data_IF_250844146844
#
_entry.id   IF_250844146844
#
_cell.length_a   1.000
_cell.length_b   1.000
_cell.length_c   1.000
_cell.angle_alpha   90.00
_cell.angle_beta   90.00
_cell.angle_gamma   90.00
#
_symmetry.space_group_name_H-M   'P 1'
#
loop_
_entity.id
_entity.type
_entity.pdbx_description
1 polymer ?
#
# COMPACT_ATOMS: atom_id res chain seq x y z
N UNK A 1 -2.79 -34.35 -16.67
CA UNK A 1 -1.57 -34.05 -16.74
C UNK A 1 -1.58 -32.78 -16.75
N UNK A 2 -0.76 -31.38 -16.42
CA UNK A 2 -0.80 -30.10 -16.69
C UNK A 2 0.48 -29.86 -17.09
N UNK A 3 -0.22 -29.19 -18.02
CA UNK A 3 0.85 -28.91 -19.61
C UNK A 3 1.27 -27.02 -19.45
N UNK A 4 2.17 -26.77 -19.46
CA UNK A 4 2.59 -25.60 -19.17
C UNK A 4 1.61 -24.57 -20.37
N UNK A 5 0.56 -24.69 -20.85
CA UNK A 5 -0.18 -24.09 -22.17
C UNK A 5 -1.33 -23.92 -21.20
N UNK A 6 -1.53 -24.56 -20.11
CA UNK A 6 -2.98 -24.46 -18.64
C UNK A 6 -2.31 -23.45 -17.92
N UNK A 7 -1.17 -22.37 -18.33
CA UNK A 7 -0.83 -21.39 -17.47
C UNK A 7 -0.91 -20.32 -17.72
N UNK A 8 -2.18 -19.13 -17.32
CA UNK A 8 -2.28 -18.37 -18.34
C UNK A 8 -1.95 -16.91 -17.13
N UNK A 9 -0.89 -15.99 -17.76
CA UNK A 9 -0.30 -15.10 -17.02
C UNK A 9 -1.62 -13.91 -17.08
N UNK A 10 -1.51 -13.35 -15.64
CA UNK A 10 -2.55 -12.30 -15.22
C UNK A 10 -2.34 -11.41 -15.29
N UNK A 11 -2.80 -10.35 -15.40
CA UNK A 11 -2.51 -9.21 -14.87
C UNK A 11 -2.47 -8.35 -13.36
N UNK A 12 -1.72 -8.20 -13.14
CA UNK A 12 -2.16 -8.33 -11.07
C UNK A 12 -2.98 -7.13 -10.89
N UNK A 13 -3.33 -6.23 -11.38
CA UNK A 13 -4.19 -5.07 -11.05
C UNK A 13 -5.14 -5.72 -11.33
N UNK A 14 -5.43 -5.78 -12.84
CA UNK A 14 -6.71 -6.48 -13.03
C UNK A 14 -7.29 -7.50 -11.94
N UNK A 15 -6.48 -8.46 -11.91
CA UNK A 15 -7.05 -9.58 -11.41
C UNK A 15 -7.23 -9.05 -9.77
N UNK A 16 -6.88 -8.49 -9.16
CA UNK A 16 -6.75 -7.48 -7.63
C UNK A 16 -8.19 -7.02 -7.96
N UNK A 17 -8.85 -6.25 -8.99
CA UNK A 17 -10.02 -5.62 -8.86
C UNK A 17 -11.19 -6.86 -8.69
N UNK A 18 -10.89 -8.10 -9.93
CA UNK A 18 -12.30 -8.77 -9.91
C UNK A 18 -11.48 -9.94 -9.17
N UNK A 19 -11.17 -9.90 -7.81
CA UNK A 19 -10.98 -10.81 -7.00
C UNK A 19 -11.07 -10.43 -5.48
N UNK A 20 -11.34 -9.60 -5.56
CA UNK A 20 -11.37 -8.46 -3.96
C UNK A 20 -11.55 -9.08 -2.84
N UNK A 21 -12.95 -10.36 -3.20
CA UNK A 21 -12.89 -10.75 -1.44
C UNK A 21 -12.12 -12.09 -1.28
N UNK A 22 -10.70 -12.18 -2.06
CA UNK A 22 -9.87 -12.70 -1.56
C UNK A 22 -9.11 -11.89 -0.54
N UNK A 23 -8.90 -10.80 -0.61
CA UNK A 23 -8.01 -9.87 -0.51
C UNK A 23 -8.69 -8.83 1.32
N UNK A 24 -9.80 -8.97 1.09
CA UNK A 24 -10.78 -8.33 1.61
C UNK A 24 -11.89 -9.03 2.49
N UNK A 25 -12.37 -9.12 3.58
CA UNK A 25 -13.09 -9.33 4.67
C UNK A 25 -14.35 -9.24 4.26
N UNK A 26 -14.29 -7.69 4.14
CA UNK A 26 -15.92 -7.87 3.76
C UNK A 26 -16.44 -8.02 1.72
N UNK A 27 -15.64 -8.70 1.47
CA UNK A 27 -15.43 -9.09 -0.39
C UNK A 27 -14.82 -8.07 -0.93
N UNK A 28 -15.44 -6.88 -0.44
CA UNK A 28 -14.71 -5.53 -1.71
C UNK A 28 -13.70 -4.66 -0.71
N UNK A 29 -13.23 -3.41 -1.39
CA UNK A 29 -12.10 -2.89 -0.95
C UNK A 29 -12.39 -2.08 0.14
N UNK A 30 -11.86 -1.79 1.45
CA UNK A 30 -11.75 -1.16 2.28
C UNK A 30 -11.05 0.07 2.90
N UNK A 31 -10.76 1.25 2.66
CA UNK A 31 -9.92 1.88 2.64
C UNK A 31 -9.12 1.43 3.81
N UNK A 32 -9.84 1.74 5.19
CA UNK A 32 -9.80 1.45 6.54
C UNK A 32 -8.56 0.28 6.64
N UNK A 33 -9.79 -0.81 6.16
CA UNK A 33 -8.99 -2.35 6.12
C UNK A 33 -7.61 -2.33 6.24
N UNK A 34 -7.43 -1.62 4.69
CA UNK A 34 -5.85 -1.56 4.27
C UNK A 34 -4.86 -0.38 4.84
N UNK A 35 -5.14 0.48 5.54
CA UNK A 35 -4.48 1.24 6.35
C UNK A 35 -4.41 0.50 7.37
N UNK A 36 -4.61 -0.49 8.07
CA UNK A 36 -4.72 -1.08 9.30
C UNK A 36 -3.69 -2.64 8.37
N UNK A 37 -3.67 -3.00 7.82
CA UNK A 37 -3.31 -3.99 7.23
C UNK A 37 -1.81 -3.54 6.60
N UNK A 38 -1.71 -1.79 6.42
CA UNK A 38 -0.08 -1.59 6.04
C UNK A 38 0.28 -0.96 7.25
N UNK A 39 -0.21 -0.92 8.18
CA UNK A 39 0.21 -0.51 9.97
C UNK A 39 0.97 -2.26 10.74
N UNK A 40 -0.26 -3.13 10.47
CA UNK A 40 0.01 -4.49 11.03
C UNK A 40 1.53 -4.53 9.91
N UNK A 41 1.72 -4.81 8.93
CA UNK A 41 3.07 -5.23 8.15
C UNK A 41 3.96 -4.36 8.83
N UNK A 42 4.15 -3.19 9.08
CA UNK A 42 5.07 -2.23 9.08
C UNK A 42 5.68 -2.82 11.07
N UNK A 43 4.38 -3.19 11.63
CA UNK A 43 4.56 -3.75 12.71
C UNK A 43 5.44 -5.15 12.86
N UNK A 44 5.08 -5.74 12.11
CA UNK A 44 5.81 -7.15 11.88
C UNK A 44 7.16 -6.89 11.16
N UNK A 45 7.43 -5.90 10.50
CA UNK A 45 8.76 -5.59 10.26
C UNK A 45 9.55 -4.92 10.98
N UNK A 46 9.57 -5.18 12.23
CA UNK A 46 9.81 -4.57 13.42
C UNK A 46 9.74 -3.12 13.94
N UNK A 47 8.70 -2.36 13.33
CA UNK A 47 8.56 -1.00 13.25
C UNK A 47 8.09 -0.61 14.97
N UNK A 48 8.51 0.02 15.62
CA UNK A 48 8.39 0.58 16.91
C UNK A 48 6.53 0.52 17.37
N UNK A 49 6.56 2.24 16.32
CA UNK A 49 5.41 2.60 15.90
C UNK A 49 4.64 3.12 14.68
N UNK A 50 3.45 2.99 14.83
CA UNK A 50 2.67 3.75 13.44
C UNK A 50 1.70 4.41 13.89
N UNK A 51 1.42 5.81 13.32
CA UNK A 51 0.35 6.28 12.96
C UNK A 51 -0.47 5.68 12.09
N UNK A 52 -2.22 6.46 12.07
CA UNK A 52 -2.70 6.38 11.40
C UNK A 52 -3.47 7.64 11.35
N UNK A 53 -3.74 8.45 10.21
CA UNK A 53 -3.83 10.07 10.47
C UNK A 53 -5.04 9.90 9.48
N UNK A 54 -6.48 10.65 9.42
CA UNK A 54 -7.32 11.52 8.30
C UNK A 54 -7.19 12.46 8.62
N UNK A 55 -6.77 12.92 7.25
CA UNK A 55 -7.59 14.65 6.69
C UNK A 55 -8.46 14.50 5.46
N UNK A 56 -9.30 15.29 5.68
CA UNK A 56 -10.74 14.94 4.85
C UNK A 56 -10.59 13.69 4.07
N UNK A 57 -10.36 13.49 2.73
CA UNK A 57 -10.87 12.17 1.69
C UNK A 57 -9.19 11.08 1.83
N UNK A 58 -7.93 11.73 2.66
CA UNK A 58 -7.06 11.46 2.86
C UNK A 58 -6.70 10.55 3.78
N UNK A 59 -6.59 9.02 4.09
CA UNK A 59 -5.61 8.32 5.17
C UNK A 59 -4.15 8.50 5.01
N UNK A 60 -3.38 8.47 5.90
CA UNK A 60 -1.72 8.61 5.69
C UNK A 60 -1.62 7.14 6.95
N UNK A 61 -0.83 6.83 7.14
CA UNK A 61 -0.13 5.76 7.55
C UNK A 61 1.82 6.31 7.30
N UNK A 62 2.14 6.41 8.83
CA UNK A 62 3.42 7.17 9.24
C UNK A 62 3.64 6.24 10.22
N UNK A 63 5.36 6.28 10.24
CA UNK A 63 5.85 5.77 11.11
C UNK A 63 7.50 6.38 10.83
N UNK A 64 8.65 6.22 12.02
CA UNK A 64 9.63 6.85 11.59
C UNK A 64 10.95 5.78 11.55
N UNK A 65 10.33 4.74 10.93
CA UNK A 65 11.15 3.84 10.23
C UNK A 65 10.34 3.17 8.99
N UNK A 66 11.40 3.22 8.01
CA UNK A 66 10.95 3.19 6.51
C UNK A 66 10.84 1.42 6.64
N UNK A 67 9.86 0.93 6.18
CA UNK A 67 9.30 -0.50 6.35
C UNK A 67 9.42 -1.07 4.82
N UNK A 68 9.13 -0.17 4.03
CA UNK A 68 9.35 -0.55 2.30
C UNK A 68 10.77 -0.35 2.19
N UNK A 69 11.84 0.03 2.63
CA UNK A 69 13.09 -0.07 2.86
C UNK A 69 13.21 -1.43 1.40
N UNK A 70 14.18 -1.43 0.68
CA UNK A 70 14.51 -2.25 -0.29
C UNK A 70 13.24 -2.77 -1.32
N UNK A 71 12.10 -2.36 -1.06
CA UNK A 71 10.99 -2.15 -2.68
C UNK A 71 10.60 -1.24 -3.05
N UNK A 72 10.50 -0.08 -2.02
CA UNK A 72 10.08 1.14 -2.46
C UNK A 72 9.20 1.63 -3.15
N UNK A 73 9.52 2.04 -4.59
CA UNK A 73 7.65 2.31 -5.42
C UNK A 73 7.13 0.93 -6.06
N UNK A 74 8.40 -0.32 -6.04
CA UNK A 74 7.72 -1.80 -6.65
C UNK A 74 6.64 -2.06 -5.24
N UNK A 75 6.59 -1.80 -4.36
CA UNK A 75 5.36 -2.48 -3.15
C UNK A 75 4.27 -1.43 -4.02
N UNK A 76 4.48 -0.64 -4.69
CA UNK A 76 2.97 -0.23 -5.16
C UNK A 76 2.65 -0.92 -6.59
N UNK A 77 3.21 -1.47 -7.31
CA UNK A 77 3.00 -2.03 -8.69
C UNK A 77 2.91 -3.53 -8.81
N UNK A 78 3.29 -4.51 -7.94
CA UNK A 78 2.95 -5.87 -7.96
C UNK A 78 2.94 -6.23 -6.13
N UNK A 79 2.79 -7.82 -6.27
CA UNK A 79 2.67 -8.08 -5.01
C UNK A 79 4.36 -8.06 -4.62
N UNK A 80 4.52 -7.29 -3.99
CA UNK A 80 6.12 -7.61 -3.70
C UNK A 80 6.27 -8.32 -1.89
N UNK A 81 7.35 -9.37 -1.95
CA UNK A 81 7.38 -10.31 -1.03
C UNK A 81 7.83 -9.43 0.49
N UNK A 82 6.61 -9.77 1.16
CA UNK A 82 7.77 -8.67 2.60
C UNK A 82 9.24 -9.86 3.37
N UNK A 83 10.02 -8.93 3.32
CA UNK A 83 11.17 -9.53 3.71
C UNK A 83 11.44 -10.14 5.25
N UNK A 84 11.45 -11.19 5.59
CA UNK A 84 11.43 -11.98 7.20
C UNK A 84 10.18 -12.50 7.90
N UNK A 85 9.14 -12.00 7.08
CA UNK A 85 8.04 -12.70 8.03
C UNK A 85 7.45 -13.92 6.54
N UNK A 86 7.73 -15.37 6.86
CA UNK A 86 6.83 -16.02 5.71
C UNK A 86 7.18 -16.26 4.33
N UNK A 87 7.22 -17.82 3.98
CA UNK A 87 7.23 -17.59 2.33
C UNK A 87 6.02 -16.97 1.50
N UNK A 88 5.04 -16.59 1.88
CA UNK A 88 3.79 -16.52 1.40
C UNK A 88 3.32 -14.80 1.70
N UNK A 89 4.20 -14.50 2.33
CA UNK A 89 3.55 -12.71 2.73
C UNK A 89 4.12 -11.89 1.91
N UNK A 90 2.63 -10.79 1.51
CA UNK A 90 3.48 -9.96 0.54
C UNK A 90 2.32 -8.92 0.87
N UNK A 91 3.52 -7.70 0.07
CA UNK A 91 3.05 -6.05 0.79
C UNK A 91 1.46 -5.67 0.20
N UNK A 92 0.70 -4.84 0.94
CA UNK A 92 -0.44 -4.42 0.78
C UNK A 92 -0.56 -3.06 -0.02
N UNK A 93 0.41 -2.41 -0.28
CA UNK A 93 0.48 -1.14 -1.04
C UNK A 93 -0.19 -1.01 -2.53
N UNK A 94 -0.15 -2.10 -3.14
CA UNK A 94 -0.65 -2.36 -4.66
C UNK A 94 -2.27 -1.96 -4.46
N UNK A 95 -2.86 -2.68 -3.36
CA UNK A 95 -4.15 -2.53 -3.16
C UNK A 95 -4.50 -0.94 -3.46
N UNK A 96 -3.82 0.13 -2.89
CA UNK A 96 -3.74 1.47 -3.04
C UNK A 96 -3.66 1.94 -4.22
N UNK A 97 -2.83 1.44 -5.36
CA UNK A 97 -2.60 2.07 -6.62
C UNK A 97 -4.26 1.42 -7.76
N UNK A 98 -4.51 0.13 -7.18
CA UNK A 98 -5.74 -0.30 -7.68
C UNK A 98 -6.97 0.28 -7.36
N UNK A 99 -7.25 0.56 -6.33
CA UNK A 99 -8.86 1.12 -5.91
C UNK A 99 -8.86 2.66 -5.17
N UNK A 100 -7.41 3.17 -4.98
CA UNK A 100 -7.27 4.48 -4.46
C UNK A 100 -7.48 5.32 -5.30
N UNK A 101 -7.83 6.73 -5.37
CA UNK A 101 -8.18 7.71 -6.54
C UNK A 101 -6.62 8.51 -6.29
N UNK A 102 -5.92 8.43 -5.21
CA UNK A 102 -4.65 9.25 -5.20
C UNK A 102 -3.73 8.38 -4.67
N UNK A 103 -2.46 8.35 -4.69
CA UNK A 103 -1.66 7.57 -3.70
C UNK A 103 -0.11 8.80 -3.35
N UNK A 104 0.43 8.79 -2.71
CA UNK A 104 1.47 9.62 -2.70
C UNK A 104 2.14 9.16 -1.29
N UNK A 105 3.53 8.91 -1.15
CA UNK A 105 4.33 8.48 -0.63
C UNK A 105 5.72 9.35 -0.14
N UNK A 106 6.09 9.23 0.76
CA UNK A 106 7.27 10.33 1.56
C UNK A 106 8.48 9.41 2.41
N UNK A 107 9.46 9.76 1.89
CA UNK A 107 10.49 8.87 2.70
C UNK A 107 11.98 10.04 3.09
N UNK A 108 12.11 9.98 4.55
CA UNK A 108 13.05 11.30 4.49
C UNK A 108 13.06 12.41 3.70
N UNK A 109 11.92 13.00 3.76
CA UNK A 109 12.11 15.05 3.18
C UNK A 109 11.83 14.78 1.75
N UNK A 110 11.47 13.28 1.47
CA UNK A 110 11.58 13.12 -0.12
C UNK A 110 10.13 12.72 -0.73
N UNK A 111 9.08 13.70 -1.71
CA UNK A 111 7.82 12.73 -1.35
C UNK A 111 7.88 12.94 -3.26
N UNK A 112 6.74 11.54 -3.11
CA UNK A 112 6.82 11.13 -4.55
C UNK A 112 5.00 10.79 -4.85
N UNK A 113 4.65 11.22 -6.00
CA UNK A 113 3.20 10.75 -6.59
C UNK A 113 3.34 9.32 -7.19
N UNK A 114 2.68 8.48 -6.47
CA UNK A 114 2.73 7.28 -7.16
C UNK A 114 1.25 6.89 -7.99
N UNK A 115 0.10 7.68 -7.81
CA UNK A 115 -1.40 7.87 -8.19
C UNK A 115 -1.87 8.92 -7.97
N UNK A 116 -1.94 9.84 -9.58
CA UNK A 116 -3.17 10.76 -9.60
C UNK A 116 -2.10 12.26 -9.25
N UNK A 117 -2.75 13.38 -9.12
CA UNK A 117 -1.67 14.50 -9.43
C UNK A 117 -1.97 15.40 -8.14
N UNK A 118 -1.88 14.77 -7.35
CA UNK A 118 -2.32 15.91 -5.83
C UNK A 118 -1.16 15.17 -5.05
N UNK A 119 -0.65 16.23 -3.89
CA UNK A 119 0.18 15.56 -3.36
C UNK A 119 -0.12 15.79 -1.73
N UNK A 120 -1.55 15.99 -1.55
CA UNK A 120 -2.63 15.28 -0.53
C UNK A 120 -2.02 15.97 0.81
N UNK A 121 -1.65 15.45 1.81
CA UNK A 121 -1.63 15.66 3.23
C UNK A 121 0.08 16.21 3.09
N UNK A 122 0.69 15.97 2.55
CA UNK A 122 1.90 15.87 2.26
C UNK A 122 2.91 17.48 1.75
N UNK A 123 1.45 17.75 0.96
CA UNK A 123 1.91 19.25 0.39
C UNK A 123 2.49 20.08 2.08
N UNK A 124 1.73 20.36 2.68
CA UNK A 124 2.27 20.94 3.68
C UNK A 124 3.12 20.66 4.74
N UNK A 125 3.44 19.35 4.68
CA UNK A 125 4.26 18.66 5.83
C UNK A 125 4.83 17.39 5.25
N UNK A 126 6.00 17.51 5.07
CA UNK A 126 6.74 16.29 4.48
C UNK A 126 7.53 15.80 5.76
N UNK A 127 7.33 14.46 6.43
CA UNK A 127 8.49 14.11 7.43
C UNK A 127 9.85 14.17 7.21
N UNK A 128 10.83 14.45 8.14
CA UNK A 128 12.16 14.33 7.41
C UNK A 128 12.40 13.09 7.33
N UNK A 129 12.09 12.54 8.39
CA UNK A 129 12.66 10.49 8.94
C UNK A 129 11.68 9.67 8.34
N UNK A 130 11.64 8.41 8.26
CA UNK A 130 10.98 7.43 8.41
C UNK A 130 9.95 7.60 6.99
N UNK A 131 9.00 7.18 6.81
CA UNK A 131 8.02 6.39 5.63
C UNK A 131 6.34 7.66 6.11
N UNK A 132 5.89 8.03 4.85
CA UNK A 132 4.11 8.32 4.93
C UNK A 132 3.98 7.53 3.70
N UNK A 133 2.76 7.11 3.82
CA UNK A 133 2.45 6.53 2.83
C UNK A 133 0.82 6.83 2.98
N UNK A 134 0.08 8.06 1.88
CA UNK A 134 -1.18 8.52 2.04
C UNK A 134 -1.70 8.12 0.94
N UNK A 135 -2.88 8.16 0.72
CA UNK A 135 -3.87 7.62 0.28
C UNK A 135 -5.43 8.11 -0.24
N UNK A 136 -6.54 8.70 -0.96
CA UNK A 136 -7.31 8.86 -1.30
C UNK A 136 -8.59 8.20 -1.17
N UNK A 137 -9.32 8.09 -0.05
CA UNK A 137 -10.50 7.32 -0.58
C UNK A 137 -11.47 7.44 -1.14
N UNK A 138 -11.49 6.80 -1.78
CA UNK A 138 -12.88 6.44 -3.55
C UNK A 138 -14.34 7.11 -2.53
N UNK A 139 -14.77 8.26 -3.01
CA UNK A 139 -16.11 8.44 -3.04
C UNK A 139 -17.11 7.15 -3.54
N UNK A 140 -18.38 6.75 -2.13
CA UNK A 140 -19.07 5.98 -2.85
C UNK A 140 -19.61 6.40 -3.91
#
# INVERSE_FOLDING_TARGET
MFHPEDLVTVDVLEYIRREQSRFFRGGVYNPVEVASQIALEALLLGVSGVQITRQGDWIAVASESDWLSGLEEDAFHQFAPIRGDGRNAVTVEVFLTVFARGVVTAKNGKTVIIKGDSLGPLAESVPTSGRVVAFMVASE
#
